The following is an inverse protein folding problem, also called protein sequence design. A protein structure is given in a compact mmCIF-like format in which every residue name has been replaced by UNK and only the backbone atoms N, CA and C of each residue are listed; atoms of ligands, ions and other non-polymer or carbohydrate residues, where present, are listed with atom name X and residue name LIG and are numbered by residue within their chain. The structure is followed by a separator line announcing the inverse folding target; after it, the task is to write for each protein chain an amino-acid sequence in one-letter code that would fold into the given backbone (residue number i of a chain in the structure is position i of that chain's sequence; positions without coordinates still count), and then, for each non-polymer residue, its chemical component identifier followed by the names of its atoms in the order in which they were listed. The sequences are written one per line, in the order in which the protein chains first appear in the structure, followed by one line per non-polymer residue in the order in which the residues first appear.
data_IF_434817672893
#
_entry.id   IF_434817672893
#
_cell.length_a   1.000
_cell.length_b   1.000
_cell.length_c   1.000
_cell.angle_alpha   90.00
_cell.angle_beta   90.00
_cell.angle_gamma   90.00
#
_symmetry.space_group_name_H-M   'P 1'
#
loop_
_entity.id
_entity.type
_entity.pdbx_description
1 polymer ?
#
# COMPACT_ATOMS: atom_id res chain seq x y z
N UNK A 1 30.64 -34.82 -8.45
CA UNK A 1 31.80 -34.77 -7.16
C UNK A 1 32.90 -33.66 -7.48
N UNK A 2 33.65 -32.93 -6.38
CA UNK A 2 34.45 -32.86 -6.40
C UNK A 2 35.11 -31.13 -7.72
N UNK A 3 35.04 -29.98 -6.67
CA UNK A 3 35.85 -29.34 -6.38
C UNK A 3 36.86 -28.81 -6.62
N UNK A 4 37.28 -27.48 -6.85
CA UNK A 4 38.31 -26.47 -6.86
C UNK A 4 39.46 -26.44 -7.78
N UNK A 5 39.87 -24.98 -8.26
CA UNK A 5 41.30 -24.52 -8.02
C UNK A 5 41.23 -22.85 -8.25
N UNK A 6 42.00 -22.30 -7.04
CA UNK A 6 42.12 -21.23 -7.31
C UNK A 6 43.33 -20.87 -8.08
N UNK A 7 43.21 -19.49 -8.87
CA UNK A 7 44.32 -19.01 -9.30
C UNK A 7 44.88 -18.05 -8.63
N UNK A 8 46.31 -17.77 -8.03
CA UNK A 8 47.12 -16.46 -7.54
C UNK A 8 47.26 -15.82 -8.38
N UNK A 9 47.49 -14.15 -8.48
CA UNK A 9 48.58 -13.60 -9.05
C UNK A 9 48.89 -12.88 -8.43
N UNK A 10 50.61 -13.23 -8.33
CA UNK A 10 51.91 -12.42 -7.74
C UNK A 10 52.17 -10.97 -8.80
N UNK A 11 52.14 -10.14 -8.06
CA UNK A 11 52.86 -8.93 -9.09
C UNK A 11 53.70 -8.63 -8.05
N UNK A 12 55.33 -8.14 -8.56
CA UNK A 12 56.24 -7.99 -7.84
C UNK A 12 56.96 -7.05 -7.57
N UNK A 13 57.35 -7.20 -6.20
CA UNK A 13 58.56 -6.72 -5.36
C UNK A 13 59.40 -5.50 -6.99
N UNK A 14 59.54 -4.23 -6.33
CA UNK A 14 60.60 -3.36 -6.46
C UNK A 14 60.87 -2.27 -5.53
N UNK A 15 62.33 -2.77 -5.01
CA UNK A 15 63.17 -1.79 -4.51
C UNK A 15 63.01 -0.54 -3.88
N UNK A 16 63.46 -0.40 -2.52
CA UNK A 16 63.58 0.55 -1.91
C UNK A 16 64.83 0.78 -2.32
N UNK A 17 64.67 2.61 -1.87
CA UNK A 17 66.29 3.20 -1.66
C UNK A 17 66.56 3.68 0.01
N UNK A 18 66.84 2.62 0.10
CA UNK A 18 67.80 3.12 1.50
C UNK A 18 68.77 3.87 1.15
N UNK A 19 68.42 5.33 2.09
CA UNK A 19 69.94 6.50 2.14
C UNK A 19 69.73 6.73 3.55
N UNK A 20 71.27 6.46 3.94
CA UNK A 20 71.75 7.06 5.30
C UNK A 20 72.99 8.20 4.85
N UNK A 21 72.90 8.75 5.96
CA UNK A 21 73.98 10.17 6.15
C UNK A 21 73.73 11.39 5.53
N UNK A 22 74.26 12.64 5.87
CA UNK A 22 74.30 12.75 7.72
C UNK A 22 74.56 14.33 7.66
N UNK A 23 74.38 14.65 8.83
CA UNK A 23 75.31 16.05 9.42
C UNK A 23 74.91 17.48 8.79
N UNK A 24 74.42 18.51 9.98
CA UNK A 24 75.01 20.06 10.14
C UNK A 24 73.79 21.06 9.96
N UNK A 25 73.10 21.52 10.54
CA UNK A 25 73.01 23.30 10.58
C UNK A 25 72.54 24.16 9.78
N UNK A 26 71.19 24.74 9.72
CA UNK A 26 71.16 25.93 9.92
C UNK A 26 69.67 26.41 9.74
N UNK A 27 68.71 26.77 10.75
CA UNK A 27 67.62 27.13 10.80
C UNK A 27 66.97 27.80 9.57
N UNK A 28 65.80 27.20 9.00
CA UNK A 28 65.37 28.34 7.99
C UNK A 28 63.74 27.86 7.62
N UNK A 29 63.01 28.74 7.76
CA UNK A 29 61.27 28.49 7.82
C UNK A 29 60.60 28.18 6.54
N UNK A 30 61.03 27.36 5.95
CA UNK A 30 60.33 26.89 4.68
C UNK A 30 59.57 25.22 4.65
N UNK A 31 59.10 24.65 5.75
CA UNK A 31 59.10 23.28 5.75
C UNK A 31 57.82 23.45 6.42
N UNK A 32 57.03 24.27 6.79
CA UNK A 32 55.58 24.29 7.47
C UNK A 32 54.74 24.42 6.47
N UNK A 33 55.16 25.06 5.25
CA UNK A 33 53.53 24.96 4.12
C UNK A 33 53.32 23.75 3.46
N UNK A 34 54.44 22.42 3.32
CA UNK A 34 54.39 21.19 2.74
C UNK A 34 53.84 20.17 3.58
N UNK A 35 53.83 20.46 4.68
CA UNK A 35 53.31 19.17 5.46
C UNK A 35 52.10 19.68 5.92
N UNK A 36 51.39 20.88 6.03
CA UNK A 36 50.03 21.25 6.57
C UNK A 36 49.23 20.75 5.10
N UNK A 37 49.39 20.91 3.93
CA UNK A 37 48.72 20.91 2.66
C UNK A 37 48.66 19.08 2.23
N UNK A 38 49.50 18.37 2.60
CA UNK A 38 49.20 16.76 2.38
C UNK A 38 48.35 16.12 3.71
N UNK A 39 48.56 16.72 4.63
CA UNK A 39 47.39 16.29 6.26
C UNK A 39 45.91 16.82 5.69
N UNK A 40 45.65 18.13 4.82
CA UNK A 40 44.41 18.63 4.98
C UNK A 40 44.18 17.72 3.91
N UNK A 41 45.11 16.99 2.45
CA UNK A 41 44.45 16.54 1.65
C UNK A 41 44.18 14.99 1.66
N UNK A 42 44.85 14.36 2.91
CA UNK A 42 44.67 12.99 3.33
C UNK A 42 43.40 12.37 3.77
N UNK A 43 43.21 13.89 5.12
CA UNK A 43 41.68 14.30 5.72
C UNK A 43 40.39 14.26 4.92
N UNK A 44 40.76 14.81 3.59
CA UNK A 44 39.72 15.51 2.86
C UNK A 44 39.56 14.11 2.02
N UNK A 45 40.18 12.95 1.11
CA UNK A 45 40.15 12.36 0.59
C UNK A 45 39.65 11.00 1.62
N UNK A 46 39.24 11.01 3.10
CA UNK A 46 38.99 9.56 4.20
C UNK A 46 37.78 10.27 4.29
N UNK A 47 37.56 11.64 4.30
CA UNK A 47 35.87 12.44 4.63
C UNK A 47 35.12 11.78 3.20
N UNK A 48 35.58 11.94 2.15
CA UNK A 48 35.08 11.26 1.25
C UNK A 48 34.69 10.39 0.60
N UNK A 49 35.66 9.04 1.16
CA UNK A 49 35.38 7.31 1.10
C UNK A 49 34.37 7.66 2.09
N UNK A 50 34.33 8.03 3.25
CA UNK A 50 33.21 7.55 4.31
C UNK A 50 31.22 8.19 4.01
N UNK A 51 31.78 9.40 3.37
CA UNK A 51 30.57 10.19 2.74
C UNK A 51 29.92 9.21 1.47
N UNK A 52 30.70 8.34 0.88
CA UNK A 52 30.27 7.66 -0.07
C UNK A 52 30.11 6.27 0.05
N UNK A 53 30.53 5.67 1.05
CA UNK A 53 29.87 4.93 1.70
C UNK A 53 28.81 4.67 2.23
N UNK A 54 28.64 5.68 3.27
CA UNK A 54 27.03 5.67 3.43
C UNK A 54 25.96 6.21 2.87
N UNK A 55 26.46 7.00 1.37
CA UNK A 55 25.26 6.89 0.33
C UNK A 55 25.04 5.85 -0.14
N UNK A 56 26.34 4.93 -0.29
CA UNK A 56 25.73 3.52 -1.28
C UNK A 56 25.01 2.52 -0.01
N UNK A 57 25.20 2.44 1.08
CA UNK A 57 24.71 1.67 2.37
C UNK A 57 22.99 2.07 1.97
N UNK A 58 22.49 3.58 2.36
CA UNK A 58 21.42 4.36 2.26
C UNK A 58 20.64 3.71 0.86
N UNK A 59 21.39 3.72 -0.36
CA UNK A 59 21.33 3.55 -1.40
C UNK A 59 20.65 2.14 -1.79
N UNK A 60 20.92 1.15 -1.15
CA UNK A 60 20.90 -0.40 -0.76
C UNK A 60 19.91 -0.54 -0.05
N UNK A 61 19.57 0.16 0.76
CA UNK A 61 18.58 0.24 2.49
C UNK A 61 16.74 0.28 1.53
N UNK A 62 16.81 1.86 0.77
CA UNK A 62 15.94 2.16 -0.39
C UNK A 62 15.55 1.39 -1.42
N UNK A 63 16.56 1.06 -1.98
CA UNK A 63 15.99 0.33 -2.85
C UNK A 63 15.41 -1.31 -2.63
N UNK A 64 15.97 -1.61 -1.43
CA UNK A 64 14.88 -2.66 -0.52
C UNK A 64 13.77 -2.39 -0.69
N UNK A 65 13.70 -1.35 0.19
CA UNK A 65 12.64 -0.77 0.64
C UNK A 65 11.18 -0.27 -0.65
N UNK A 66 11.72 0.11 -1.56
CA UNK A 66 11.18 0.53 -2.78
C UNK A 66 10.48 -1.12 -3.31
N UNK A 67 11.30 -2.40 -3.50
CA UNK A 67 11.38 -3.72 -4.11
C UNK A 67 9.85 -4.06 -3.23
N UNK A 68 10.46 -4.00 -1.71
CA UNK A 68 9.00 -4.85 -0.63
C UNK A 68 8.10 -4.03 -1.47
N UNK A 69 7.93 -2.89 -1.35
CA UNK A 69 6.87 -1.71 -1.55
C UNK A 69 5.89 -2.15 -2.68
N UNK A 70 6.23 -2.35 -4.27
CA UNK A 70 5.91 -2.90 -5.16
C UNK A 70 5.16 -4.44 -4.96
N UNK A 71 5.95 -5.14 -4.14
CA UNK A 71 5.23 -6.63 -3.26
C UNK A 71 4.38 -6.44 -2.73
N UNK A 72 3.89 -5.64 -1.69
CA UNK A 72 3.10 -5.12 -1.26
C UNK A 72 1.99 -4.36 -1.92
N UNK A 73 2.02 -3.18 -2.90
CA UNK A 73 1.13 -3.17 -3.91
C UNK A 73 0.96 -4.28 -4.33
N UNK A 74 1.54 -5.05 -5.01
CA UNK A 74 0.57 -6.33 -5.71
C UNK A 74 0.11 -6.92 -4.61
N UNK A 75 0.16 -7.36 -4.06
CA UNK A 75 -0.37 -8.32 -2.97
C UNK A 75 -1.70 -7.53 -2.44
N UNK A 76 -1.85 -6.38 -2.04
CA UNK A 76 -2.83 -5.58 -2.03
C UNK A 76 -3.92 -5.77 -2.90
N UNK A 77 -3.15 -5.30 -4.13
CA UNK A 77 -4.50 -5.08 -5.11
C UNK A 77 -5.06 -6.60 -5.54
N UNK A 78 -4.32 -7.75 -5.18
CA UNK A 78 -4.70 -8.76 -5.15
C UNK A 78 -6.12 -9.24 -4.32
N UNK A 79 -5.62 -8.78 -2.84
CA UNK A 79 -7.02 -8.76 -1.78
C UNK A 79 -8.32 -7.95 -2.14
N UNK A 80 -7.41 -6.82 -2.92
CA UNK A 80 -8.83 -6.25 -3.26
C UNK A 80 -10.04 -6.90 -4.09
N UNK A 81 -9.14 -7.45 -5.71
CA UNK A 81 -9.81 -8.08 -6.17
C UNK A 81 -10.81 -8.99 -5.67
N UNK A 82 -10.28 -9.93 -5.25
CA UNK A 82 -10.79 -10.96 -4.33
C UNK A 82 -12.08 -10.44 -3.30
N UNK A 83 -11.66 -9.69 -2.22
CA UNK A 83 -12.89 -8.71 -1.77
C UNK A 83 -13.87 -8.28 -2.89
N UNK A 84 -14.11 -7.65 -3.67
CA UNK A 84 -14.77 -7.64 -4.69
C UNK A 84 -15.20 -8.45 -5.08
N UNK A 85 -14.57 -9.40 -5.50
CA UNK A 85 -15.39 -10.45 -6.05
C UNK A 85 -16.72 -11.63 -5.38
N UNK A 86 -15.94 -11.63 -3.69
CA UNK A 86 -16.90 -11.84 -3.08
C UNK A 86 -18.08 -11.31 -2.67
N UNK A 87 -17.82 -9.45 -2.46
CA UNK A 87 -19.07 -8.73 -2.31
C UNK A 87 -19.40 -8.68 -3.23
N UNK A 88 -19.29 -8.77 -4.54
CA UNK A 88 -20.48 -9.19 -5.64
C UNK A 88 -21.02 -10.06 -6.01
N UNK A 89 -20.57 -11.55 -5.38
CA UNK A 89 -21.58 -13.00 -5.64
C UNK A 89 -22.94 -12.15 -4.16
N UNK A 90 -21.82 -12.07 -3.25
CA UNK A 90 -23.28 -11.79 -2.22
C UNK A 90 -24.27 -11.10 -2.85
N UNK A 91 -23.79 -9.49 -3.25
CA UNK A 91 -24.81 -8.81 -3.52
C UNK A 91 -25.40 -8.84 -5.23
N UNK A 92 -24.87 -10.09 -5.55
CA UNK A 92 -25.83 -10.69 -6.81
C UNK A 92 -27.33 -11.37 -5.82
N UNK A 93 -26.70 -12.58 -4.86
CA UNK A 93 -27.68 -13.43 -4.64
C UNK A 93 -28.75 -12.78 -3.99
N UNK A 94 -28.19 -11.64 -3.05
CA UNK A 94 -29.54 -10.47 -2.62
C UNK A 94 -30.53 -9.70 -3.72
N UNK A 95 -29.71 -9.76 -5.17
CA UNK A 95 -30.69 -8.58 -6.16
C UNK A 95 -31.74 -9.93 -6.61
N UNK A 96 -31.27 -10.80 -6.82
CA UNK A 96 -31.71 -11.83 -7.31
C UNK A 96 -33.21 -12.97 -6.30
N UNK A 97 -32.90 -12.18 -5.19
CA UNK A 97 -33.98 -12.71 -4.15
C UNK A 97 -33.81 -13.75 -3.42
N UNK A 98 -32.69 -14.45 -3.36
CA UNK A 98 -32.13 -15.62 -3.15
C UNK A 98 -31.38 -15.72 -1.74
N UNK A 99 -30.81 -14.78 -1.26
CA UNK A 99 -30.53 -13.81 -0.19
C UNK A 99 -31.41 -12.44 -0.01
N UNK A 100 -31.37 -12.11 1.78
CA UNK A 100 -32.09 -10.95 2.20
C UNK A 100 -31.32 -10.70 3.26
N UNK A 101 -31.38 -9.08 3.33
CA UNK A 101 -30.90 -8.67 4.92
C UNK A 101 -31.99 -7.85 5.41
N UNK A 102 -31.92 -7.59 6.19
CA UNK A 102 -33.36 -6.49 7.53
C UNK A 102 -32.80 -4.91 6.52
N UNK A 103 -33.52 -4.24 6.74
CA UNK A 103 -33.88 -3.19 5.96
C UNK A 103 -32.76 -1.87 6.38
N UNK A 104 -32.49 -2.32 7.92
CA UNK A 104 -31.57 -1.27 8.32
C UNK A 104 -29.83 -1.73 7.81
N UNK A 105 -29.55 -3.42 7.84
CA UNK A 105 -28.83 -3.61 7.58
C UNK A 105 -28.66 -3.55 6.00
N UNK A 106 -29.53 -3.29 5.14
CA UNK A 106 -29.38 -3.02 3.92
C UNK A 106 -29.18 -1.22 3.54
N UNK A 107 -29.23 -0.62 4.10
CA UNK A 107 -29.15 0.69 4.53
C UNK A 107 -27.59 1.03 4.30
N UNK A 108 -27.51 0.35 5.70
CA UNK A 108 -25.75 0.10 6.13
C UNK A 108 -24.71 -0.08 5.28
N UNK A 109 -25.14 -1.25 4.32
CA UNK A 109 -24.70 -2.09 3.40
C UNK A 109 -24.27 -0.85 2.53
N UNK A 110 -25.16 -0.23 1.89
CA UNK A 110 -25.57 0.58 0.88
C UNK A 110 -24.34 1.73 0.79
N UNK A 111 -24.61 2.33 2.23
CA UNK A 111 -23.63 3.81 2.51
C UNK A 111 -21.98 2.91 2.55
N UNK A 112 -21.52 1.72 3.18
CA UNK A 112 -20.45 1.44 2.92
C UNK A 112 -20.40 0.97 1.37
N UNK A 113 -21.11 0.34 0.43
CA UNK A 113 -21.11 0.41 -1.11
C UNK A 113 -20.29 1.71 -1.59
N UNK A 114 -21.51 2.75 -1.03
CA UNK A 114 -20.96 4.20 -2.10
C UNK A 114 -19.46 4.78 -1.29
N UNK A 115 -19.21 4.35 -0.10
CA UNK A 115 -17.98 4.51 0.44
C UNK A 115 -16.73 4.10 -0.57
N UNK A 116 -16.53 2.58 -0.27
CA UNK A 116 -16.06 1.96 -1.28
C UNK A 116 -15.94 1.93 -2.88
N UNK A 117 -16.42 2.55 -3.34
CA UNK A 117 -17.17 3.54 -4.98
C UNK A 117 -16.41 4.79 -5.15
N UNK A 118 -15.81 5.72 -3.83
CA UNK A 118 -15.67 6.94 -3.89
C UNK A 118 -14.17 6.40 -3.90
N UNK A 119 -13.73 5.62 -2.62
CA UNK A 119 -12.54 5.07 -2.40
C UNK A 119 -11.48 4.69 -3.70
N UNK A 120 -12.46 3.61 -4.53
CA UNK A 120 -11.72 2.77 -5.35
C UNK A 120 -11.03 3.51 -6.32
N UNK A 121 -11.36 4.40 -6.61
CA UNK A 121 -10.82 5.23 -8.09
C UNK A 121 -9.59 6.02 -7.42
N UNK A 122 -9.61 6.30 -6.46
CA UNK A 122 -8.54 6.78 -5.72
C UNK A 122 -7.38 5.86 -5.45
N UNK A 123 -7.61 4.61 -5.08
CA UNK A 123 -6.59 3.96 -4.59
C UNK A 123 -6.48 2.99 -5.93
N UNK A 124 -7.11 2.90 -7.03
CA UNK A 124 -6.05 2.07 -8.23
C UNK A 124 -5.75 2.48 -9.19
N UNK A 125 -5.74 3.54 -9.19
CA UNK A 125 -4.91 4.83 -10.02
C UNK A 125 -3.63 4.40 -10.08
N UNK A 126 -3.54 4.00 -11.52
CA UNK A 126 -2.57 3.35 -12.38
C UNK A 126 -1.32 4.05 -11.85
N UNK A 127 -1.89 5.33 -12.59
CA UNK A 127 -0.51 6.41 -12.97
C UNK A 127 1.08 6.03 -12.46
N UNK A 128 1.76 5.77 -12.88
CA UNK A 128 2.94 5.81 -13.22
C UNK A 128 4.54 5.27 -12.58
N UNK A 129 3.72 4.63 -11.31
CA UNK A 129 4.82 4.51 -10.43
C UNK A 129 5.61 3.22 -10.74
N UNK A 130 5.58 2.18 -11.77
CA UNK A 130 6.48 1.31 -11.72
C UNK A 130 7.11 1.60 -12.82
N UNK A 131 6.74 2.63 -13.91
CA UNK A 131 8.32 3.37 -14.99
C UNK A 131 9.05 4.39 -13.69
N UNK A 132 8.49 5.08 -12.37
CA UNK A 132 9.33 5.54 -11.94
C UNK A 132 10.39 4.86 -11.05
N UNK A 133 10.01 4.00 -10.74
CA UNK A 133 10.58 3.07 -10.04
C UNK A 133 11.59 1.78 -10.70
N UNK A 134 11.63 2.10 -11.68
CA UNK A 134 12.44 1.50 -13.02
C UNK A 134 13.87 2.17 -13.39
N UNK A 135 13.02 3.85 -13.87
CA UNK A 135 13.84 4.73 -13.60
C UNK A 135 14.88 5.41 -12.69
N UNK A 136 14.16 4.68 -11.15
CA UNK A 136 15.36 5.08 -10.14
C UNK A 136 16.12 4.43 -9.87
N UNK A 137 15.33 3.15 -9.83
CA UNK A 137 16.82 1.60 -10.22
C UNK A 137 17.89 1.82 -11.53
N UNK A 138 17.04 2.49 -12.30
CA UNK A 138 18.75 2.37 -13.29
C UNK A 138 19.61 3.82 -12.77
N UNK A 139 19.21 5.02 -11.90
CA UNK A 139 19.87 6.09 -11.26
C UNK A 139 20.67 5.10 -10.49
N UNK A 140 20.74 4.68 -10.04
CA UNK A 140 21.08 4.07 -8.80
C UNK A 140 22.27 2.82 -8.77
N UNK A 141 22.40 2.42 -10.47
CA UNK A 141 23.88 2.11 -10.85
C UNK A 141 24.67 3.00 -11.46
N UNK A 142 24.59 4.02 -11.06
CA UNK A 142 25.58 5.51 -11.40
C UNK A 142 26.31 6.01 -10.24
N UNK A 143 27.21 6.62 -10.40
CA UNK A 143 27.93 7.22 -9.07
C UNK A 143 27.71 8.22 -8.69
N UNK A 144 26.36 8.63 -9.09
CA UNK A 144 25.57 9.91 -8.62
C UNK A 144 24.51 9.38 -7.36
N UNK A 145 25.17 8.94 -6.59
CA UNK A 145 24.56 8.12 -4.80
C UNK A 145 23.47 9.18 -4.65
N UNK A 146 23.58 11.00 -4.66
CA UNK A 146 23.00 11.44 -3.92
C UNK A 146 21.72 11.59 -4.73
N UNK A 147 21.51 11.95 -6.33
CA UNK A 147 20.76 12.04 -6.87
C UNK A 147 20.05 10.93 -6.91
N UNK A 148 20.26 9.44 -7.11
CA UNK A 148 19.64 8.95 -6.88
C UNK A 148 18.90 7.97 -5.54
N UNK A 149 19.50 8.63 -4.69
CA UNK A 149 18.78 8.27 -3.28
C UNK A 149 17.28 9.46 -3.52
N UNK A 150 17.33 10.81 -3.66
CA UNK A 150 16.10 11.51 -4.09
C UNK A 150 15.04 11.30 -4.70
N UNK A 151 15.67 10.18 -5.89
CA UNK A 151 14.73 9.54 -6.64
C UNK A 151 13.88 8.75 -6.48
N UNK A 152 14.64 7.62 -5.70
CA UNK A 152 14.12 6.90 -4.84
C UNK A 152 13.14 6.86 -3.75
N UNK A 153 13.41 7.79 -3.03
CA UNK A 153 12.61 8.06 -2.07
C UNK A 153 11.99 9.19 -2.38
N UNK A 154 11.24 9.75 -3.77
CA UNK A 154 9.98 10.21 -4.34
C UNK A 154 9.26 9.08 -4.84
N UNK A 155 9.59 7.96 -5.09
CA UNK A 155 9.17 6.79 -5.61
C UNK A 155 8.60 6.01 -4.49
N UNK A 156 9.08 5.74 -3.16
CA UNK A 156 8.51 4.77 -1.96
C UNK A 156 8.08 6.21 -1.58
N UNK A 157 7.65 7.28 -1.47
CA UNK A 157 6.79 7.87 -1.17
C UNK A 157 5.53 7.73 -1.75
N UNK A 158 5.25 7.81 -2.73
CA UNK A 158 4.70 7.70 -3.76
C UNK A 158 3.46 6.61 -3.53
N UNK A 159 4.92 5.39 -3.61
CA UNK A 159 4.03 3.79 -3.32
C UNK A 159 3.48 3.79 -1.87
N UNK A 160 4.15 3.84 -0.73
CA UNK A 160 3.32 4.46 0.57
C UNK A 160 2.67 4.98 0.55
N UNK A 161 1.95 5.89 0.00
CA UNK A 161 0.52 6.76 -0.56
C UNK A 161 -0.06 5.68 -1.24
N UNK A 162 0.02 4.66 -2.06
CA UNK A 162 -0.80 3.93 -2.71
C UNK A 162 -1.14 2.99 -1.67
N UNK A 163 -0.35 2.22 -1.00
CA UNK A 163 -0.38 0.91 -0.01
C UNK A 163 -1.14 1.63 0.93
N UNK A 164 -1.01 2.66 1.65
CA UNK A 164 -2.18 3.64 2.65
C UNK A 164 -3.71 3.33 2.22
N UNK A 165 -3.98 4.06 1.15
CA UNK A 165 -4.94 3.89 -0.15
C UNK A 165 -5.70 2.37 -0.08
N UNK A 166 -4.71 1.47 -0.36
CA UNK A 166 -5.63 0.34 -1.04
C UNK A 166 -5.78 -0.42 0.46
N UNK A 167 -5.00 -0.41 1.15
CA UNK A 167 -5.36 -0.24 2.61
C UNK A 167 -6.62 -0.08 3.27
N UNK A 168 -6.80 1.03 3.28
CA UNK A 168 -8.16 1.79 3.55
C UNK A 168 -9.21 0.79 2.86
N UNK A 169 -8.91 0.79 1.36
CA UNK A 169 -10.08 0.66 0.64
C UNK A 169 -10.24 -1.32 1.21
N UNK A 170 -9.33 -1.84 1.37
CA UNK A 170 -9.52 -3.14 2.07
C UNK A 170 -10.49 -3.18 3.17
N UNK A 171 -10.28 -2.17 3.88
CA UNK A 171 -10.86 -2.23 5.17
C UNK A 171 -12.53 -1.48 5.10
N UNK A 172 -12.70 -0.90 4.14
CA UNK A 172 -14.23 -0.45 3.66
C UNK A 172 -14.73 -2.15 2.98
N UNK A 173 -14.01 -2.59 2.16
CA UNK A 173 -14.76 -4.26 2.08
C UNK A 173 -14.90 -4.72 3.18
N UNK A 174 -14.16 -4.84 4.17
CA UNK A 174 -14.03 -6.02 5.41
C UNK A 174 -15.06 -5.48 5.83
N UNK A 175 -15.56 -4.34 6.56
CA UNK A 175 -17.05 -3.77 6.96
C UNK A 175 -17.90 -4.33 6.19
N UNK A 176 -18.12 -3.68 4.61
CA UNK A 176 -19.15 -4.06 4.09
C UNK A 176 -19.30 -5.52 3.84
N UNK A 177 -18.30 -6.31 3.75
CA UNK A 177 -18.58 -7.82 3.57
C UNK A 177 -19.20 -8.39 5.07
N UNK A 178 -18.74 -7.96 5.95
CA UNK A 178 -19.15 -8.14 7.45
C UNK A 178 -20.84 -7.87 7.64
N UNK A 179 -21.82 -6.89 6.98
CA UNK A 179 -22.31 -7.07 6.82
C UNK A 179 -22.99 -7.73 5.84
N UNK A 180 -22.51 -8.07 4.83
CA UNK A 180 -23.07 -8.90 3.88
C UNK A 180 -23.14 -10.50 3.73
N UNK A 181 -22.16 -10.75 4.63
CA UNK A 181 -22.13 -12.20 5.22
C UNK A 181 -23.36 -12.56 6.29
N UNK A 182 -24.02 -11.59 6.71
CA UNK A 182 -25.45 -11.91 7.56
C UNK A 182 -26.33 -12.01 7.04
N UNK A 183 -26.36 -12.20 5.24
CA UNK A 183 -27.83 -12.45 4.70
C UNK A 183 -27.75 -13.97 4.19
N UNK A 184 -29.39 -13.95 5.00
CA UNK A 184 -29.86 -15.31 4.88
C UNK A 184 -30.58 -16.03 3.83
N UNK A 185 -30.63 -16.89 3.36
CA UNK A 185 -31.36 -17.78 2.36
C UNK A 185 -32.87 -16.98 2.12
N UNK A 186 -33.55 -17.11 1.67
CA UNK A 186 -34.70 -16.34 1.54
C UNK A 186 -36.00 -18.29 1.41
N UNK A 187 -36.51 -18.38 2.54
CA UNK A 187 -37.20 -19.62 2.44
C UNK A 187 -38.76 -19.29 2.38
N UNK A 188 -39.25 -20.14 0.83
CA UNK A 188 -40.76 -20.12 0.40
C UNK A 188 -41.67 -20.26 1.35
N UNK A 189 -41.47 -20.19 2.81
CA UNK A 189 -42.65 -20.53 3.63
C UNK A 189 -43.52 -19.18 3.86
N UNK A 190 -43.25 -17.99 3.94
CA UNK A 190 -44.14 -16.99 4.49
C UNK A 190 -45.15 -16.70 3.08
N UNK A 191 -45.67 -17.15 2.24
CA UNK A 191 -47.13 -17.05 1.65
C UNK A 191 -48.13 -17.61 2.05
N UNK A 192 -48.26 -17.12 3.78
CA UNK A 192 -50.31 -16.96 3.52
C UNK A 192 -49.69 -16.57 4.72
N UNK A 193 -50.60 -15.29 4.92
CA UNK A 193 -51.83 -14.86 5.79
C UNK A 193 -52.80 -13.68 5.53
N UNK A 194 -53.62 -14.40 4.57
CA UNK A 194 -54.43 -13.34 4.35
C UNK A 194 -55.19 -13.26 5.53
N UNK A 195 -55.72 -11.60 5.14
CA UNK A 195 -56.55 -11.29 6.46
C UNK A 195 -57.66 -11.51 6.05
N UNK A 196 -58.73 -12.31 6.80
CA UNK A 196 -60.19 -12.45 6.75
C UNK A 196 -60.85 -11.21 6.85
N UNK A 197 -61.11 -10.53 5.79
CA UNK A 197 -62.57 -9.53 5.52
C UNK A 197 -63.77 -10.11 5.50
N UNK A 198 -64.01 -9.45 7.15
CA UNK A 198 -65.62 -10.25 7.63
C UNK A 198 -65.99 -9.17 6.97
N UNK A 199 -66.80 -9.20 6.01
CA UNK A 199 -68.02 -8.60 4.97
C UNK A 199 -69.28 -9.88 5.29
N UNK A 200 -70.09 -9.72 6.40
CA UNK A 200 -71.51 -10.61 5.99
C UNK A 200 -72.21 -10.19 6.41
N UNK A 201 -73.29 -8.65 6.08
CA UNK A 201 -74.41 -8.23 6.75
C UNK A 201 -75.84 -9.32 6.44
N UNK A 202 -76.54 -9.39 7.36
CA UNK A 202 -77.74 -9.78 7.20
C UNK A 202 -78.85 -8.60 7.36
N UNK A 203 -79.42 -8.79 5.99
CA UNK A 203 -80.72 -8.02 6.07
C UNK A 203 -82.17 -7.77 6.59
N UNK A 204 -82.66 -6.69 6.94
CA UNK A 204 -84.17 -6.63 7.43
C UNK A 204 -84.57 -7.76 8.10
N UNK A 205 -85.79 -7.50 8.77
CA UNK A 205 -87.05 -7.62 8.86
C UNK A 205 -87.70 -6.80 10.34
N UNK A 206 -88.78 -5.94 10.43
CA UNK A 206 -89.84 -6.05 11.22
C UNK A 206 -89.75 -5.04 12.36
N UNK A 207 -90.54 -3.57 12.21
CA UNK A 207 -91.84 -3.29 12.71
C UNK A 207 -91.54 -3.01 14.39
N UNK A 208 -91.74 -1.87 14.79
CA UNK A 208 -92.33 -1.34 15.71
C UNK A 208 -93.06 0.02 15.51
N UNK A 209 -94.23 0.44 16.09
CA UNK A 209 -94.91 1.58 15.91
C UNK A 209 -94.93 2.99 16.46
N UNK A 210 -94.94 4.01 15.69
CA UNK A 210 -94.94 5.43 16.31
C UNK A 210 -95.84 5.88 16.17
N UNK A 211 -96.64 6.21 17.80
CA UNK A 211 -98.04 6.98 17.55
C UNK A 211 -97.90 8.59 17.02
N UNK A 212 -98.57 9.12 16.59
CA UNK A 212 -98.21 10.72 16.47
C UNK A 212 -98.99 11.36 16.94
N UNK A 213 -99.49 11.70 18.10
CA UNK A 213 -100.64 12.47 18.57
C UNK A 213 -100.44 14.12 18.09
N UNK A 214 -101.17 14.79 17.76
CA UNK A 214 -101.85 16.13 17.48
C UNK A 214 -103.30 16.38 17.21
N UNK A 215 -103.51 17.67 17.54
CA UNK A 215 -103.70 18.78 17.58
C UNK A 215 -103.71 19.43 19.07
#
# INVERSE_FOLDING_TARGET
MKKKIIAMTLIALLAVPTAAYAKTSKTNPKAAAKVTSLSKSSSKSKKEAVKVSKQKQQLKEELTTMKANVKKFVDLKKKVNAKKAELNKIMGAIKEGTKTLPADQLTALNAKIKAISAAYKDATDTASVDSEAKKAEAKSKGTQYSSAITAIDKVIAKQNSKVAKLTKLIGLYDDALTIARTATVVSEDETNTTTPTDETTPADTTTSAGTVVTP
#
